data_IF_302863274745
#
_entry.id   IF_302863274745
#
_cell.length_a   1.000
_cell.length_b   1.000
_cell.length_c   1.000
_cell.angle_alpha   90.00
_cell.angle_beta   90.00
_cell.angle_gamma   90.00
#
_symmetry.space_group_name_H-M   'P 1'
#
loop_
_entity.id
_entity.type
_entity.pdbx_description
1 polymer ?
#
# COMPACT_ATOMS: atom_id res chain seq x y z
N UNK A 1 7.67 -7.51 14.93
CA UNK A 1 9.44 -8.09 14.73
C UNK A 1 10.03 -6.76 15.54
N UNK A 2 11.59 -7.46 15.79
CA UNK A 2 12.56 -6.62 16.24
C UNK A 2 12.95 -5.61 15.18
N UNK A 3 13.50 -4.44 15.53
CA UNK A 3 14.34 -3.62 14.35
C UNK A 3 14.98 -4.11 13.50
N UNK A 4 16.01 -4.92 13.70
CA UNK A 4 16.79 -5.83 12.78
C UNK A 4 15.87 -6.24 11.42
N UNK A 5 15.21 -7.21 12.15
CA UNK A 5 14.22 -7.78 11.11
C UNK A 5 13.45 -6.76 10.15
N UNK A 6 12.54 -5.88 10.91
CA UNK A 6 11.83 -4.58 9.73
C UNK A 6 13.20 -4.06 9.09
N UNK A 7 14.01 -3.44 9.29
CA UNK A 7 15.31 -2.60 8.48
C UNK A 7 15.13 -3.93 7.52
N UNK A 8 15.62 -5.86 7.67
CA UNK A 8 15.81 -6.46 6.22
C UNK A 8 14.89 -6.92 4.92
N UNK A 9 13.77 -6.09 5.73
CA UNK A 9 12.68 -6.52 5.14
C UNK A 9 12.19 -5.24 4.39
N UNK A 10 12.96 -4.26 4.72
CA UNK A 10 12.23 -2.50 4.19
C UNK A 10 13.92 -2.80 3.04
N UNK A 11 14.68 -3.39 2.79
CA UNK A 11 15.77 -3.54 2.28
C UNK A 11 15.55 -4.29 0.92
N UNK A 12 14.68 -5.59 1.44
CA UNK A 12 13.86 -6.02 0.24
C UNK A 12 12.76 -6.21 -0.35
N UNK A 13 11.81 -5.18 0.09
CA UNK A 13 10.31 -5.17 -0.35
C UNK A 13 9.90 -2.93 -0.34
N UNK A 14 9.10 -3.23 -1.24
CA UNK A 14 8.79 -2.00 -1.20
C UNK A 14 7.69 -1.34 -0.59
N UNK A 15 6.76 -2.70 0.09
CA UNK A 15 6.05 -2.88 1.03
C UNK A 15 6.10 -3.74 1.89
N UNK A 16 5.93 -3.32 3.37
CA UNK A 16 5.56 -4.24 4.51
C UNK A 16 4.84 -3.73 5.19
N UNK A 17 3.97 -4.91 5.29
CA UNK A 17 2.66 -5.33 6.22
C UNK A 17 3.25 -5.77 7.44
N UNK A 18 3.01 -5.64 8.50
CA UNK A 18 2.87 -6.34 10.06
C UNK A 18 1.98 -5.88 10.85
N UNK A 19 1.86 -7.25 11.21
CA UNK A 19 0.40 -7.49 12.34
C UNK A 19 0.49 -6.57 13.75
N UNK A 20 2.09 -6.48 14.11
CA UNK A 20 2.45 -6.01 15.28
C UNK A 20 2.34 -4.30 15.24
N UNK A 21 1.94 -3.85 16.14
CA UNK A 21 2.37 -2.35 16.57
C UNK A 21 4.36 -2.26 16.37
N UNK A 22 4.52 -1.27 15.72
CA UNK A 22 6.07 -1.06 15.71
C UNK A 22 6.15 0.81 15.97
N UNK A 23 7.14 0.59 17.43
CA UNK A 23 7.17 1.99 17.82
C UNK A 23 7.98 2.90 16.99
N UNK A 24 9.09 2.17 15.78
CA UNK A 24 10.33 3.34 15.72
C UNK A 24 10.67 2.43 14.69
N UNK A 25 10.65 3.33 13.43
CA UNK A 25 10.48 2.96 12.01
C UNK A 25 12.43 2.80 11.51
N UNK A 26 12.94 1.82 11.23
CA UNK A 26 14.38 2.23 10.86
C UNK A 26 14.24 3.22 9.66
N UNK A 27 15.91 3.33 9.51
CA UNK A 27 16.29 4.27 8.32
C UNK A 27 16.14 3.63 7.03
N UNK A 28 16.34 2.23 7.10
CA UNK A 28 16.42 1.55 5.75
C UNK A 28 15.09 1.59 5.57
N UNK A 29 14.51 1.79 6.35
CA UNK A 29 12.54 1.82 5.61
C UNK A 29 11.89 3.11 4.90
N UNK A 30 13.46 4.15 4.97
CA UNK A 30 13.05 5.44 4.28
C UNK A 30 12.50 5.38 2.96
N UNK A 31 11.18 5.89 2.53
CA UNK A 31 10.70 5.83 0.86
C UNK A 31 10.09 4.77 1.13
N UNK A 32 10.07 3.79 1.43
CA UNK A 32 9.21 1.86 1.74
C UNK A 32 7.55 2.53 2.28
N UNK A 33 6.56 1.99 1.76
CA UNK A 33 5.38 1.76 2.28
C UNK A 33 5.17 0.78 3.73
N UNK A 34 5.55 1.48 4.88
CA UNK A 34 4.93 0.07 5.56
C UNK A 34 3.88 0.46 6.82
N UNK A 35 3.29 -0.61 6.99
CA UNK A 35 1.45 -0.59 7.41
C UNK A 35 2.19 -1.16 8.67
N UNK A 36 1.46 -1.00 9.91
CA UNK A 36 1.34 -2.02 11.32
C UNK A 36 0.38 -2.21 12.13
N UNK A 37 0.20 -2.20 12.87
CA UNK A 37 -0.56 -2.69 13.66
C UNK A 37 -1.60 -1.59 14.12
N UNK A 38 -1.31 -0.52 14.31
CA UNK A 38 -1.65 0.98 14.44
C UNK A 38 -2.32 1.41 13.63
N UNK A 39 -1.56 1.00 12.20
CA UNK A 39 -2.51 1.36 10.77
C UNK A 39 -3.88 0.65 10.85
N UNK A 40 -3.74 -1.07 10.86
CA UNK A 40 -4.88 -1.97 10.61
C UNK A 40 -5.87 -1.68 11.16
N UNK A 41 -4.96 -1.17 12.69
CA UNK A 41 -6.54 -1.09 14.30
C UNK A 41 -7.73 -0.16 13.77
N UNK A 42 -6.90 1.34 13.05
CA UNK A 42 -7.47 2.10 12.72
C UNK A 42 -8.53 2.01 11.16
N UNK A 43 -8.05 1.36 10.44
CA UNK A 43 -8.57 1.58 9.16
C UNK A 43 -9.15 0.04 8.49
N UNK A 44 -8.49 -0.82 9.46
CA UNK A 44 -8.68 -2.50 8.93
C UNK A 44 -7.89 -3.05 7.81
N UNK A 45 -8.63 -3.22 6.85
CA UNK A 45 -8.48 -3.42 5.22
C UNK A 45 -7.55 -2.21 3.99
N UNK A 46 -6.27 -2.21 3.38
CA UNK A 46 -6.16 -1.35 2.29
C UNK A 46 -6.03 -2.36 0.96
N UNK A 47 -6.39 -1.22 0.36
CA UNK A 47 -5.62 -1.69 -1.02
C UNK A 47 -4.85 -1.06 -1.28
N UNK A 48 -3.93 -1.48 -2.07
CA UNK A 48 -1.89 -1.43 -2.77
C UNK A 48 -2.35 -0.82 -4.11
N UNK A 49 -2.72 0.43 -4.30
CA UNK A 49 -2.38 1.28 -5.75
C UNK A 49 -0.84 1.81 -5.92
N UNK A 50 -0.84 1.32 -7.18
CA UNK A 50 0.39 1.93 -7.88
C UNK A 50 -0.11 3.20 -8.56
N UNK A 51 0.65 4.05 -8.22
CA UNK A 51 1.10 5.71 -8.40
C UNK A 51 2.07 6.07 -8.43
N UNK A 52 2.17 6.26 -10.20
CA UNK A 52 3.56 7.37 -10.75
C UNK A 52 4.54 5.98 -10.47
N UNK A 53 5.52 6.45 -9.23
CA UNK A 53 7.01 5.40 -8.89
C UNK A 53 6.68 4.33 -8.00
N UNK A 54 5.49 4.17 -6.99
CA UNK A 54 5.29 3.73 -5.81
C UNK A 54 4.34 3.29 -5.72
N UNK A 55 3.85 2.97 -4.33
CA UNK A 55 2.83 2.22 -3.34
C UNK A 55 2.57 3.12 -2.61
N UNK A 56 0.48 2.79 -2.75
CA UNK A 56 -0.01 4.01 -2.08
C UNK A 56 -0.93 3.01 -1.17
N UNK A 57 -0.80 3.09 -0.37
CA UNK A 57 -2.56 2.24 0.77
C UNK A 57 -3.31 3.40 0.66
N UNK A 58 -4.56 2.42 0.18
CA UNK A 58 -6.01 3.24 0.38
C UNK A 58 -7.06 2.44 0.97
N UNK A 59 -7.38 2.70 1.80
CA UNK A 59 -8.61 2.36 2.80
C UNK A 59 -9.73 1.55 1.82
N UNK A 60 -9.95 0.76 2.22
CA UNK A 60 -10.88 -0.06 1.40
C UNK A 60 -12.34 0.14 1.56
N UNK A 61 -12.64 0.98 2.55
CA UNK A 61 -13.65 2.03 2.85
C UNK A 61 -14.11 2.78 1.87
N UNK A 62 -12.81 3.55 1.94
CA UNK A 62 -13.12 5.02 1.39
C UNK A 62 -13.11 4.85 -0.46
N UNK A 63 -12.76 3.69 -0.90
CA UNK A 63 -12.94 3.32 -2.31
C UNK A 63 -13.91 2.23 -2.64
N UNK A 64 -14.83 1.82 -1.79
CA UNK A 64 -15.81 0.90 -1.91
C UNK A 64 -17.05 1.73 -3.31
N UNK A 65 -17.05 0.64 -4.16
CA UNK A 65 -17.96 1.23 -5.45
C UNK A 65 -17.42 2.18 -6.29
N UNK A 66 -16.09 2.94 -6.12
CA UNK A 66 -15.84 4.29 -6.79
C UNK A 66 -13.93 3.42 -7.48
N UNK A 67 -14.27 2.65 -7.25
CA UNK A 67 -12.69 1.75 -7.78
C UNK A 67 -12.29 1.74 -9.61
N UNK A 68 -11.28 2.22 -9.80
CA UNK A 68 -10.77 2.42 -11.10
C UNK A 68 -11.40 1.53 -11.97
N UNK A 69 -11.49 0.07 -11.88
CA UNK A 69 -11.90 -1.30 -12.79
C UNK A 69 -13.30 -1.50 -12.25
N UNK A 70 -14.15 -0.83 -11.44
CA UNK A 70 -15.31 -0.90 -11.67
C UNK A 70 -16.08 0.38 -12.56
N UNK A 71 -15.04 0.96 -13.13
CA UNK A 71 -15.92 2.03 -13.95
C UNK A 71 -16.25 1.89 -15.25
N UNK A 72 -17.17 1.69 -15.84
CA UNK A 72 -17.82 1.56 -17.08
C UNK A 72 -16.38 1.82 -17.97
N UNK A 73 -15.93 1.18 -18.81
CA UNK A 73 -14.72 1.82 -20.21
C UNK A 73 -15.70 3.09 -20.58
N UNK A 74 -15.03 4.01 -20.88
CA UNK A 74 -15.70 5.05 -21.77
C UNK A 74 -16.04 4.37 -23.06
N UNK A 75 -16.90 4.41 -23.58
CA UNK A 75 -17.23 3.73 -25.17
C UNK A 75 -16.38 4.11 -25.80
N UNK A 76 -15.85 5.93 -25.84
CA UNK A 76 -14.91 6.33 -26.80
C UNK A 76 -13.57 6.46 -26.48
N UNK A 77 -13.30 5.06 -25.82
CA UNK A 77 -11.71 5.27 -25.59
C UNK A 77 -11.86 4.07 -26.23
N UNK A 78 -10.79 3.85 -27.47
CA UNK A 78 -10.09 2.90 -28.37
C UNK A 78 -8.86 2.63 -27.80
N UNK A 79 -9.23 1.27 -27.21
CA UNK A 79 -7.63 0.57 -26.35
C UNK A 79 -6.84 -0.64 -27.96
N UNK A 80 -6.80 0.44 -29.31
CA UNK A 80 -6.15 0.53 -30.18
C UNK A 80 -4.39 1.16 -29.59
N UNK A 81 -3.94 0.45 -29.15
CA UNK A 81 -2.53 0.98 -28.73
C UNK A 81 -1.69 0.02 -28.37
N UNK A 82 -1.03 -1.33 -28.21
CA UNK A 82 -0.44 -2.55 -27.89
C UNK A 82 0.27 -3.29 -28.65
#
# INVERSE_FOLDING_TARGET
PDPERLAALCETAEVVGLRAAVPDIPASCAGRLVLDGVDFSKGGAVELWRDGVGWRAVWTTDVRGNRPWTRQPDPDVSDSGA
#
